data_IF_165041456402
#
_entry.id   IF_165041456402
#
_cell.length_a   1.000
_cell.length_b   1.000
_cell.length_c   1.000
_cell.angle_alpha   90.00
_cell.angle_beta   90.00
_cell.angle_gamma   90.00
#
_symmetry.space_group_name_H-M   'P 1'
#
loop_
_entity.id
_entity.type
_entity.pdbx_description
1 polymer ?
#
# COMPACT_ATOMS: atom_id res chain seq x y z
N UNK A 1 -9.04 -15.88 -1.54
CA UNK A 1 -8.73 -14.48 -1.94
C UNK A 1 -7.72 -13.99 -1.33
N UNK A 2 -6.59 -14.49 -2.34
CA UNK A 2 -5.52 -13.93 -1.62
C UNK A 2 -4.87 -12.35 -2.57
N UNK A 3 -5.41 -11.11 -1.82
CA UNK A 3 -4.66 -9.86 -2.48
C UNK A 3 -2.99 -10.60 -1.59
N UNK A 4 -2.01 -10.24 -2.58
CA UNK A 4 -0.87 -10.26 -2.07
C UNK A 4 -0.31 -9.18 -1.24
N UNK A 5 -0.51 -9.11 0.18
CA UNK A 5 -0.13 -7.65 0.62
C UNK A 5 1.35 -7.57 0.30
N UNK A 6 1.54 -6.16 0.00
CA UNK A 6 2.94 -5.28 -0.80
C UNK A 6 4.14 -6.07 0.34
N UNK A 7 5.01 -5.90 -0.41
CA UNK A 7 6.22 -6.46 0.63
C UNK A 7 6.68 -5.55 1.29
N UNK A 8 6.47 -4.24 1.40
CA UNK A 8 6.83 -3.21 1.69
C UNK A 8 6.10 -2.42 3.13
N UNK A 9 4.35 -3.25 2.86
CA UNK A 9 3.82 -3.45 4.35
C UNK A 9 3.88 -4.37 4.91
N UNK A 10 3.78 -5.74 4.54
CA UNK A 10 4.46 -6.65 5.19
C UNK A 10 5.82 -6.46 5.98
N UNK A 11 6.78 -5.68 5.51
CA UNK A 11 7.95 -6.01 6.27
C UNK A 11 7.45 -4.74 7.51
N UNK A 12 6.41 -3.81 7.64
CA UNK A 12 6.12 -2.89 8.41
C UNK A 12 5.58 -3.59 9.22
N UNK A 13 4.51 -4.34 8.60
CA UNK A 13 4.18 -4.85 9.96
C UNK A 13 4.81 -6.17 11.02
N UNK A 14 6.21 -6.82 10.21
CA UNK A 14 6.72 -7.22 11.21
C UNK A 14 7.49 -6.81 12.05
N UNK A 15 7.89 -5.25 11.61
CA UNK A 15 8.53 -4.64 12.71
C UNK A 15 7.80 -4.19 13.66
N UNK A 16 6.07 -3.94 13.57
CA UNK A 16 5.26 -3.85 14.79
C UNK A 16 5.03 -4.68 15.63
N UNK A 17 5.10 -6.21 14.77
CA UNK A 17 5.17 -7.15 15.75
C UNK A 17 6.75 -6.97 17.30
N UNK A 18 7.94 -6.76 16.28
CA UNK A 18 9.05 -6.90 17.18
C UNK A 18 9.25 -5.61 18.22
N UNK A 19 8.39 -4.61 17.86
CA UNK A 19 7.87 -3.54 19.17
C UNK A 19 7.17 -3.70 20.16
N UNK A 20 6.50 -4.97 20.06
CA UNK A 20 5.36 -5.34 20.43
C UNK A 20 3.96 -4.20 20.75
N UNK A 21 3.76 -4.12 19.22
CA UNK A 21 2.83 -2.89 19.09
C UNK A 21 1.44 -3.36 19.17
N UNK A 22 0.55 -2.96 19.87
CA UNK A 22 -0.45 -3.48 20.24
C UNK A 22 -1.59 -3.72 18.54
N UNK A 23 -2.66 -4.60 18.29
CA UNK A 23 -3.02 -4.85 17.24
C UNK A 23 -4.19 -3.64 16.75
N UNK A 24 -4.63 -3.22 17.22
CA UNK A 24 -5.32 -1.63 16.72
C UNK A 24 -4.05 -0.87 16.19
N UNK A 25 -3.10 -0.73 16.13
CA UNK A 25 -1.79 0.36 15.42
C UNK A 25 -1.51 -0.89 14.44
N UNK A 26 -1.41 -1.34 14.80
CA UNK A 26 -1.22 -2.28 13.61
C UNK A 26 -2.31 -2.43 12.53
N UNK A 27 -3.37 -2.34 12.39
CA UNK A 27 -4.46 -2.37 11.87
C UNK A 27 -4.68 -0.70 11.15
N UNK A 28 -4.44 0.01 12.14
CA UNK A 28 -4.24 1.43 11.62
C UNK A 28 -3.43 1.68 10.62
N UNK A 29 -1.83 1.34 10.88
CA UNK A 29 -0.91 0.92 9.76
C UNK A 29 -1.01 0.50 8.99
N UNK A 30 -1.55 -0.81 8.90
CA UNK A 30 -1.66 -1.52 7.80
C UNK A 30 -3.08 -0.83 6.47
N UNK A 31 -3.80 -0.20 7.33
CA UNK A 31 -4.87 0.16 6.93
C UNK A 31 -4.71 1.67 6.01
N UNK A 32 -3.65 2.40 6.78
CA UNK A 32 -3.08 3.73 5.82
C UNK A 32 -1.91 3.36 5.03
N UNK A 33 -1.41 2.68 4.74
CA UNK A 33 -0.17 2.19 4.04
C UNK A 33 -0.50 1.62 2.79
N UNK A 34 -1.96 1.40 3.01
CA UNK A 34 -2.96 0.14 1.94
C UNK A 34 -3.45 1.19 1.18
N UNK A 35 -4.14 2.32 1.93
CA UNK A 35 -4.61 3.60 0.58
C UNK A 35 -3.60 4.43 0.50
N UNK A 36 -2.01 4.33 0.62
CA UNK A 36 -1.20 5.10 0.09
C UNK A 36 -1.04 4.45 -0.87
N UNK A 37 -0.71 3.22 -0.91
CA UNK A 37 -0.44 2.45 -1.92
C UNK A 37 -1.40 2.05 -3.30
N UNK A 38 -2.63 2.42 -2.90
CA UNK A 38 -3.98 2.77 -4.04
C UNK A 38 -3.73 3.61 -4.64
N UNK A 39 -3.76 5.00 -3.59
CA UNK A 39 -3.45 6.36 -3.88
C UNK A 39 -2.25 6.65 -5.30
N UNK A 40 -1.36 5.58 -5.30
CA UNK A 40 -0.17 5.76 -5.84
C UNK A 40 0.10 5.32 -7.45
N UNK A 41 -0.62 4.06 -7.08
CA UNK A 41 -1.12 2.98 -8.13
C UNK A 41 -2.07 3.65 -9.50
N UNK A 42 -3.42 4.78 -8.39
CA UNK A 42 -4.26 5.20 -9.37
C UNK A 42 -3.46 6.51 -9.76
N UNK A 43 -2.96 7.24 -9.46
CA UNK A 43 -2.19 8.11 -10.35
C UNK A 43 -0.99 7.58 -11.57
N UNK A 44 -0.16 6.43 -11.30
CA UNK A 44 0.26 5.98 -12.82
C UNK A 44 -1.07 5.37 -13.16
N UNK A 45 -2.05 4.88 -13.45
CA UNK A 45 -3.10 4.57 -14.40
C UNK A 45 -3.53 6.03 -15.21
N UNK A 46 -3.54 7.20 -14.46
CA UNK A 46 -3.91 7.97 -14.75
C UNK A 46 -2.80 8.61 -15.71
N UNK A 47 -1.88 8.86 -15.19
CA UNK A 47 -0.25 9.21 -16.39
C UNK A 47 -0.01 8.42 -17.59
N UNK A 48 -0.12 6.95 -17.33
CA UNK A 48 -0.20 6.01 -18.26
C UNK A 48 -1.27 6.04 -19.67
N UNK A 49 -2.24 6.40 -18.87
CA UNK A 49 -3.32 7.05 -20.25
C UNK A 49 -3.68 8.27 -21.14
N UNK A 50 -2.75 9.21 -20.53
CA UNK A 50 -2.39 10.64 -21.19
C UNK A 50 -1.05 10.56 -22.39
N UNK A 51 -0.10 9.51 -22.27
CA UNK A 51 0.96 9.80 -23.33
C UNK A 51 0.24 9.06 -24.76
N UNK A 52 -0.88 8.85 -24.68
CA UNK A 52 -1.34 7.78 -26.27
C UNK A 52 -2.19 8.56 -27.10
N UNK A 53 -2.01 10.10 -26.72
CA UNK A 53 -2.62 10.78 -28.16
C UNK A 53 -2.30 11.69 -28.92
N UNK A 54 -0.94 11.35 -29.27
CA UNK A 54 -0.28 11.71 -30.52
C UNK A 54 0.43 10.68 -31.57
N UNK A 55 -0.45 10.45 -32.50
CA UNK A 55 0.15 9.52 -33.81
C UNK A 55 -0.94 10.15 -34.48
#
# INVERSE_FOLDING_TARGET
>A
MSTQVHPTIRKCLQHLEIIEANDKVKQIVYMYMESLYKELNAQKDEESNNSGLYD
#
